data_IF_847026193529
#
_entry.id   IF_847026193529
#
_cell.length_a   1.000
_cell.length_b   1.000
_cell.length_c   1.000
_cell.angle_alpha   90.00
_cell.angle_beta   90.00
_cell.angle_gamma   90.00
#
_symmetry.space_group_name_H-M   'P 1'
#
loop_
_entity.id
_entity.type
_entity.pdbx_description
1 polymer ?
#
# COMPACT_ATOMS: atom_id res chain seq x y z
N UNK A 1 7.11 -6.07 0.03
CA UNK A 1 8.16 -5.53 -1.57
C UNK A 1 8.27 -4.13 -0.82
N UNK A 2 9.11 -3.26 -0.89
CA UNK A 2 9.12 -2.10 -1.77
C UNK A 2 9.55 -1.83 -3.16
N UNK A 3 9.30 -0.64 -3.88
CA UNK A 3 9.68 -0.19 -5.26
C UNK A 3 11.38 0.98 -4.75
N UNK A 4 11.92 0.85 -5.79
CA UNK A 4 12.94 1.85 -5.68
C UNK A 4 12.75 3.34 -5.81
N UNK A 5 11.39 3.42 -5.67
CA UNK A 5 11.03 5.02 -5.94
C UNK A 5 10.18 4.89 -4.29
N UNK A 6 10.38 6.40 -3.86
CA UNK A 6 9.74 6.84 -2.70
C UNK A 6 9.88 8.49 -2.57
N UNK A 7 9.81 8.24 -0.74
CA UNK A 7 9.91 10.18 -0.66
C UNK A 7 10.72 10.26 0.34
N UNK A 8 11.72 11.58 -0.30
CA UNK A 8 12.49 11.82 0.50
C UNK A 8 12.77 13.02 1.57
N UNK A 9 12.90 12.82 2.99
CA UNK A 9 12.55 14.55 3.27
C UNK A 9 14.26 14.40 3.63
N UNK A 10 14.43 15.51 3.50
CA UNK A 10 15.89 16.21 4.35
C UNK A 10 15.51 16.91 5.05
N UNK A 11 16.16 16.67 6.65
CA UNK A 11 15.81 17.59 7.47
C UNK A 11 17.44 18.01 8.46
N UNK A 12 16.62 19.05 9.61
CA UNK A 12 17.65 19.22 10.25
C UNK A 12 17.05 19.37 11.55
N UNK A 13 17.39 19.42 12.70
CA UNK A 13 16.96 19.36 14.34
C UNK A 13 16.05 21.23 14.02
N UNK A 14 15.42 21.47 14.50
CA UNK A 14 15.05 22.96 14.58
C UNK A 14 15.96 23.33 16.08
N UNK A 15 16.49 24.86 16.86
CA UNK A 15 16.66 24.65 17.95
C UNK A 15 15.85 24.95 18.63
N UNK A 16 14.37 24.46 18.53
CA UNK A 16 13.19 24.78 19.38
C UNK A 16 12.19 23.73 18.81
N UNK A 17 10.73 23.92 19.45
CA UNK A 17 10.04 22.57 19.46
C UNK A 17 9.04 23.08 18.08
N UNK A 18 10.03 23.92 17.20
CA UNK A 18 8.80 24.70 15.84
C UNK A 18 9.21 23.20 15.07
N UNK A 19 8.27 22.76 14.37
CA UNK A 19 8.14 22.54 13.02
C UNK A 19 8.30 23.25 11.75
N UNK A 20 9.02 23.80 11.02
CA UNK A 20 9.10 24.32 9.48
C UNK A 20 9.54 23.41 8.17
N UNK A 21 8.46 23.20 7.39
CA UNK A 21 8.56 22.14 6.50
C UNK A 21 8.23 22.79 5.10
N UNK A 22 8.91 22.32 4.14
CA UNK A 22 8.29 22.72 2.57
C UNK A 22 7.53 21.27 1.92
N UNK A 23 7.45 21.63 0.95
CA UNK A 23 7.14 20.29 -0.68
C UNK A 23 7.42 20.64 -1.41
N UNK A 24 8.45 19.69 -2.61
CA UNK A 24 8.54 19.75 -4.08
C UNK A 24 7.70 19.63 -4.56
N UNK A 25 6.20 19.24 -4.47
CA UNK A 25 4.57 18.93 -4.88
C UNK A 25 3.92 19.44 -4.50
N UNK A 26 3.92 20.57 -3.30
CA UNK A 26 2.76 21.17 -3.29
C UNK A 26 3.00 22.40 -2.08
N UNK A 27 2.57 23.65 -2.78
CA UNK A 27 2.62 25.03 -2.47
C UNK A 27 2.20 25.59 -1.63
N UNK A 28 3.82 26.80 -0.48
CA UNK A 28 3.48 26.93 0.70
C UNK A 28 4.16 26.41 2.02
N UNK A 29 4.74 26.73 2.94
CA UNK A 29 5.35 26.52 3.74
C UNK A 29 4.52 25.86 5.42
N UNK A 30 4.79 24.85 6.01
CA UNK A 30 3.84 24.59 7.12
C UNK A 30 4.69 25.17 8.12
N UNK A 31 4.42 25.84 9.55
CA UNK A 31 4.55 26.28 11.09
C UNK A 31 3.61 25.77 11.79
N UNK A 32 4.36 25.06 12.70
CA UNK A 32 3.70 24.75 13.82
C UNK A 32 4.50 23.91 14.74
N UNK A 33 3.84 23.86 16.29
CA UNK A 33 5.07 23.50 17.32
C UNK A 33 4.74 22.16 17.40
N UNK A 34 5.93 21.12 18.16
CA UNK A 34 5.72 19.71 18.79
C UNK A 34 5.10 19.54 20.38
N UNK A 35 5.22 20.98 20.74
CA UNK A 35 4.59 20.75 21.69
C UNK A 35 3.00 21.17 21.94
N UNK A 36 2.58 21.78 20.98
CA UNK A 36 1.22 21.76 20.82
C UNK A 36 0.13 20.43 20.70
N UNK A 37 -0.58 20.53 21.57
CA UNK A 37 -1.80 19.70 21.71
C UNK A 37 -2.09 19.03 20.37
N UNK A 38 -1.99 18.29 19.37
CA UNK A 38 -2.75 17.98 18.45
C UNK A 38 -4.14 16.72 18.56
N UNK A 39 -4.97 17.64 17.66
CA UNK A 39 -6.37 16.97 17.40
C UNK A 39 -6.87 16.54 16.44
N UNK A 40 -7.55 15.20 16.31
CA UNK A 40 -7.94 14.45 15.10
C UNK A 40 -8.97 15.42 14.65
N UNK A 41 -8.75 15.50 12.84
CA UNK A 41 -9.29 16.18 11.88
C UNK A 41 -10.92 15.51 12.37
N UNK A 42 -11.96 16.76 12.48
CA UNK A 42 -13.37 16.56 12.19
C UNK A 42 -13.71 16.33 10.83
N UNK A 43 -13.19 16.92 10.12
CA UNK A 43 -14.01 17.23 8.67
C UNK A 43 -12.75 16.50 7.66
N UNK A 44 -13.00 15.51 6.61
CA UNK A 44 -12.27 14.66 5.95
C UNK A 44 -12.03 15.88 5.33
N UNK A 45 -12.44 16.95 4.39
CA UNK A 45 -12.19 17.78 3.46
C UNK A 45 -11.31 18.85 3.44
N UNK A 46 -10.83 18.83 4.96
CA UNK A 46 -9.37 19.83 5.38
C UNK A 46 -8.15 18.90 5.42
N UNK A 47 -8.83 17.56 5.23
CA UNK A 47 -6.83 16.83 4.79
C UNK A 47 -5.94 16.92 4.12
N UNK A 48 -4.99 17.82 4.16
CA UNK A 48 -3.96 18.44 3.64
C UNK A 48 -2.76 17.79 3.37
N UNK A 49 -1.60 18.04 2.58
CA UNK A 49 -0.55 17.46 3.05
C UNK A 49 0.44 17.76 4.33
N UNK A 50 -0.13 18.64 5.30
CA UNK A 50 0.31 19.19 6.42
C UNK A 50 -0.18 18.56 7.40
N UNK A 51 -1.52 17.49 7.21
CA UNK A 51 -1.84 16.69 8.00
C UNK A 51 -1.24 15.55 8.75
N UNK A 52 -0.43 14.85 7.28
CA UNK A 52 0.53 13.94 7.70
C UNK A 52 1.85 14.44 8.88
N UNK A 53 2.18 15.89 8.44
CA UNK A 53 2.97 15.82 9.81
C UNK A 53 2.85 16.28 11.26
N UNK A 54 1.71 17.07 10.85
CA UNK A 54 0.90 16.81 12.78
C UNK A 54 0.32 15.56 13.16
N UNK A 55 -0.01 14.47 12.08
CA UNK A 55 -0.61 13.58 12.53
C UNK A 55 0.51 12.71 13.13
N UNK A 56 1.44 12.75 12.51
CA UNK A 56 2.90 11.95 13.53
C UNK A 56 3.38 12.40 14.78
N UNK A 57 3.32 14.12 15.21
CA UNK A 57 3.48 14.56 15.98
C UNK A 57 2.13 14.40 17.19
N UNK A 58 1.13 14.09 16.51
CA UNK A 58 -0.36 13.37 17.25
C UNK A 58 0.30 11.70 17.99
N UNK A 59 0.35 10.92 17.01
CA UNK A 59 0.87 9.89 17.04
C UNK A 59 1.92 9.73 18.22
N UNK A 60 2.93 10.25 18.47
CA UNK A 60 3.74 10.19 19.31
C UNK A 60 3.76 10.56 20.77
N UNK A 61 2.46 11.58 20.75
CA UNK A 61 1.97 12.54 22.21
C UNK A 61 0.94 11.61 22.41
N UNK A 62 0.00 10.80 21.69
CA UNK A 62 -0.80 9.74 22.09
C UNK A 62 0.05 8.66 22.79
N UNK A 63 1.07 8.10 22.10
CA UNK A 63 1.86 6.97 22.39
C UNK A 63 2.67 7.30 23.36
N UNK A 64 3.04 8.73 24.35
CA UNK A 64 3.48 8.85 25.12
C UNK A 64 4.55 9.44 25.30
N UNK A 65 5.04 9.61 24.14
CA UNK A 65 6.74 10.62 24.08
C UNK A 65 6.50 11.64 23.70
N UNK A 66 7.54 12.17 24.79
CA UNK A 66 7.58 13.79 25.09
C UNK A 66 8.58 14.32 23.59
N UNK A 67 7.76 15.26 22.81
CA UNK A 67 8.63 15.91 21.81
C UNK A 67 9.54 17.03 22.24
N UNK A 68 10.71 17.31 22.17
CA UNK A 68 11.35 18.58 22.83
C UNK A 68 11.73 19.58 21.50
N UNK A 69 12.23 18.91 20.37
CA UNK A 69 12.67 19.85 19.14
C UNK A 69 11.53 19.42 18.06
N UNK A 70 11.66 20.55 16.87
CA UNK A 70 10.83 19.80 15.45
C UNK A 70 11.90 20.02 14.28
N UNK A 71 11.30 20.05 13.51
CA UNK A 71 12.26 19.97 12.41
C UNK A 71 12.38 20.81 11.55
N UNK A 72 13.60 21.44 10.81
CA UNK A 72 13.16 21.99 9.57
C UNK A 72 13.93 20.97 8.19
N UNK A 73 13.11 21.19 7.27
CA UNK A 73 13.01 20.02 6.78
C UNK A 73 12.17 20.08 5.25
N UNK A 74 12.42 19.70 4.18
CA UNK A 74 12.14 20.10 2.92
C UNK A 74 12.04 18.24 2.29
N UNK A 75 10.49 18.35 1.99
CA UNK A 75 9.95 16.65 1.52
C UNK A 75 9.75 16.98 -0.25
N UNK A 76 10.16 15.69 -0.48
CA UNK A 76 10.08 15.45 -1.81
C UNK A 76 9.93 13.95 -2.34
N UNK A 77 8.50 13.68 -3.30
CA UNK A 77 8.60 12.42 -4.09
C UNK A 77 8.35 12.53 -4.95
N UNK A 78 8.40 11.68 -6.07
CA UNK A 78 8.34 11.34 -7.15
C UNK A 78 7.29 12.37 -7.88
N UNK A 79 7.30 13.06 -8.74
CA UNK A 79 6.13 14.19 -9.44
C UNK A 79 5.89 13.37 -10.00
N UNK A 80 4.28 13.37 -9.96
CA UNK A 80 3.08 12.51 -10.73
C UNK A 80 3.03 11.06 -9.95
N UNK A 81 3.56 10.97 -8.92
CA UNK A 81 3.40 9.93 -8.09
C UNK A 81 1.87 9.75 -6.56
N UNK A 82 2.13 11.50 -6.88
CA UNK A 82 0.87 11.88 -5.89
C UNK A 82 -0.45 10.99 -6.06
N UNK A 83 -1.03 10.62 -5.32
CA UNK A 83 -2.40 10.28 -5.30
C UNK A 83 -2.39 8.82 -5.75
N UNK A 84 -1.41 7.95 -6.83
CA UNK A 84 -0.77 7.17 -7.29
C UNK A 84 -1.29 5.51 -6.39
N UNK A 85 -1.95 5.45 -5.12
CA UNK A 85 -2.51 4.14 -4.58
C UNK A 85 -0.80 3.01 -4.31
N UNK A 86 0.41 4.25 -4.44
CA UNK A 86 1.50 3.56 -3.98
C UNK A 86 2.00 3.95 -2.60
N UNK A 87 0.79 3.84 -2.07
CA UNK A 87 1.05 4.12 -0.56
C UNK A 87 1.22 5.03 0.34
N UNK A 88 1.60 6.75 -0.73
CA UNK A 88 2.07 7.85 -0.43
C UNK A 88 1.87 8.57 1.20
N UNK A 89 0.82 8.24 1.48
CA UNK A 89 0.67 8.95 2.95
C UNK A 89 1.44 7.90 3.86
N UNK A 90 1.51 6.43 3.90
CA UNK A 90 2.28 5.85 5.16
C UNK A 90 3.79 6.27 4.87
N UNK A 91 4.06 6.33 3.50
CA UNK A 91 5.49 6.63 3.39
C UNK A 91 5.91 8.00 3.53
N UNK A 92 4.84 9.06 3.47
CA UNK A 92 4.84 10.08 4.37
C UNK A 92 4.82 10.59 5.89
N UNK A 93 3.88 9.62 6.03
CA UNK A 93 3.65 9.38 7.70
C UNK A 93 5.17 8.82 8.57
N UNK A 94 5.50 7.92 8.04
CA UNK A 94 6.87 7.21 8.31
C UNK A 94 8.23 8.24 8.03
N UNK A 95 8.01 8.84 6.99
CA UNK A 95 9.37 9.99 7.39
C UNK A 95 9.34 10.71 7.91
N UNK A 96 8.04 11.51 8.42
CA UNK A 96 8.40 12.76 9.50
C UNK A 96 8.33 11.81 10.67
N UNK A 97 7.74 10.83 11.27
CA UNK A 97 8.29 9.90 12.53
C UNK A 97 9.30 9.53 12.42
N UNK A 98 10.24 9.17 11.57
CA UNK A 98 11.68 9.04 11.94
C UNK A 98 12.68 10.15 11.95
N UNK A 99 12.01 10.88 11.16
CA UNK A 99 12.61 12.46 11.22
C UNK A 99 12.85 12.92 12.59
N UNK A 100 11.35 12.89 13.61
CA UNK A 100 10.64 13.41 14.86
C UNK A 100 11.73 12.65 16.08
N UNK A 101 11.51 11.46 15.92
CA UNK A 101 12.35 10.51 16.42
C UNK A 101 14.04 10.67 16.45
N UNK A 102 14.70 10.91 15.31
CA UNK A 102 16.04 11.35 14.74
C UNK A 102 16.35 12.38 15.79
N UNK A 103 15.32 13.67 15.51
CA UNK A 103 16.05 14.94 16.00
C UNK A 103 16.06 14.96 17.61
N UNK A 104 15.14 14.05 18.18
CA UNK A 104 14.58 14.00 19.89
C UNK A 104 15.49 12.48 20.25
N UNK A 105 15.91 12.02 19.87
CA UNK A 105 16.31 10.76 20.13
C UNK A 105 15.92 10.08 20.63
N UNK A 106 14.80 9.37 19.81
CA UNK A 106 13.74 8.35 20.50
C UNK A 106 14.34 6.90 19.72
N UNK A 107 14.72 6.00 19.66
CA UNK A 107 14.61 4.64 19.69
C UNK A 107 13.25 4.04 19.77
N UNK A 108 12.57 4.11 18.84
CA UNK A 108 11.03 3.42 18.36
C UNK A 108 11.59 2.22 17.15
N UNK A 109 10.94 1.22 17.85
CA UNK A 109 11.15 -0.34 16.75
C UNK A 109 10.69 0.03 15.51
N UNK A 110 10.38 -0.39 14.57
CA UNK A 110 9.43 -0.68 13.12
C UNK A 110 8.57 -1.50 13.45
N UNK A 111 8.36 -2.15 14.54
CA UNK A 111 6.92 -2.64 14.28
C UNK A 111 5.80 -1.56 15.29
N UNK A 112 6.71 -1.42 15.88
CA UNK A 112 5.82 0.19 17.07
C UNK A 112 5.63 1.10 16.29
N UNK A 113 6.60 1.70 14.88
CA UNK A 113 6.45 2.43 14.03
C UNK A 113 5.20 2.13 12.97
N UNK A 114 5.21 1.34 12.94
CA UNK A 114 3.80 0.67 11.91
C UNK A 114 2.75 1.13 12.71
N UNK A 115 2.77 0.94 14.16
CA UNK A 115 1.20 0.90 15.06
C UNK A 115 0.82 3.03 15.15
N UNK A 116 2.23 3.70 14.98
CA UNK A 116 2.41 4.71 14.87
C UNK A 116 1.70 5.26 14.21
N UNK A 117 2.34 5.37 12.45
CA UNK A 117 1.94 5.29 11.18
C UNK A 117 0.35 4.87 10.99
N UNK A 118 -0.12 3.55 11.62
CA UNK A 118 -1.40 3.00 11.55
C UNK A 118 -2.22 3.99 13.06
N UNK A 119 -2.01 4.63 13.95
CA UNK A 119 -2.71 5.97 14.49
C UNK A 119 -2.88 7.57 13.97
N UNK A 120 -1.86 7.49 13.23
CA UNK A 120 -2.38 8.70 11.95
C UNK A 120 -3.16 8.34 11.22
N UNK A 121 -3.28 7.15 10.48
CA UNK A 121 -4.15 7.03 9.39
C UNK A 121 -5.71 6.82 10.36
N UNK A 122 -5.56 6.23 11.43
CA UNK A 122 -6.87 5.54 11.80
C UNK A 122 -8.05 6.70 12.69
N UNK A 123 -6.85 7.21 13.99
CA UNK A 123 -6.85 8.10 14.73
C UNK A 123 -7.32 9.37 14.27
N UNK A 124 -6.07 9.72 13.74
CA UNK A 124 -6.00 11.41 13.26
C UNK A 124 -6.48 11.45 12.01
N UNK A 125 -6.77 10.81 10.98
CA UNK A 125 -7.24 10.93 9.80
C UNK A 125 -8.57 10.40 9.03
N UNK A 126 -9.33 9.44 10.35
CA UNK A 126 -9.90 8.47 10.42
C UNK A 126 -10.33 7.59 9.00
N UNK A 127 -9.55 7.21 8.76
CA UNK A 127 -9.11 6.16 7.69
C UNK A 127 -8.71 4.85 8.24
N UNK A 128 -10.06 3.78 7.58
CA UNK A 128 -9.78 2.13 8.55
C UNK A 128 -8.89 1.30 8.01
N UNK A 129 -7.54 1.42 7.56
CA UNK A 129 -6.71 0.82 6.59
C UNK A 129 -5.50 0.16 8.06
N UNK A 130 -4.90 -0.76 7.25
CA UNK A 130 -4.42 -2.38 7.71
C UNK A 130 -3.28 -1.54 7.75
N UNK A 131 -2.25 -2.51 8.41
CA UNK A 131 -1.21 -1.90 8.29
C UNK A 131 -0.06 -2.28 7.10
N UNK A 132 -0.78 -3.34 6.58
CA UNK A 132 0.00 -3.47 5.53
C UNK A 132 1.19 -3.06 4.32
N UNK A 133 0.98 -1.26 4.64
CA UNK A 133 1.47 -0.14 3.72
C UNK A 133 2.68 0.19 4.44
N UNK A 134 2.59 0.40 5.88
CA UNK A 134 3.27 0.89 6.75
C UNK A 134 4.64 -0.28 6.85
N UNK A 135 3.91 -1.58 7.05
CA UNK A 135 5.00 -2.71 7.06
C UNK A 135 5.98 -2.69 5.79
N UNK A 136 4.83 -2.63 4.76
CA UNK A 136 5.66 -3.17 3.79
C UNK A 136 7.08 -1.89 3.49
N UNK A 137 6.74 -0.86 4.00
CA UNK A 137 7.68 0.58 3.80
C UNK A 137 8.86 0.19 4.90
N UNK A 138 8.34 -0.19 6.10
CA UNK A 138 9.05 -0.39 7.36
C UNK A 138 10.40 -2.00 7.48
N UNK A 139 9.42 -2.87 7.02
CA UNK A 139 10.17 -4.12 7.13
C UNK A 139 10.41 -4.85 5.54
N UNK A 140 10.20 -3.72 4.41
CA UNK A 140 10.79 -4.34 3.26
C UNK A 140 12.45 -4.37 3.15
N UNK A 141 12.63 -5.43 2.28
CA UNK A 141 14.41 -5.78 1.90
C UNK A 141 14.85 -5.60 0.75
N UNK A 142 15.76 -5.38 0.03
CA UNK A 142 16.15 -5.11 -1.56
C UNK A 142 15.72 -6.90 -1.71
N UNK A 143 15.17 -7.77 -3.04
CA UNK A 143 15.48 -8.99 -3.21
C UNK A 143 14.29 -10.07 -2.30
N UNK A 144 13.88 -9.45 -1.60
CA UNK A 144 12.57 -10.43 -0.47
C UNK A 144 11.75 -10.19 -1.06
N UNK A 145 10.99 -10.68 -0.79
CA UNK A 145 9.24 -10.77 -0.07
C UNK A 145 9.49 -10.68 1.14
N UNK A 146 8.14 -9.65 1.77
CA UNK A 146 8.07 -10.02 3.12
C UNK A 146 7.23 -10.49 3.37
N UNK A 147 6.85 -11.85 3.66
CA UNK A 147 5.65 -12.34 4.17
C UNK A 147 5.12 -11.81 5.76
N UNK A 148 3.51 -11.83 6.21
CA UNK A 148 3.19 -11.27 7.01
C UNK A 148 1.99 -10.93 7.91
N UNK A 149 1.97 -11.96 9.14
CA UNK A 149 0.79 -12.15 9.75
C UNK A 149 0.17 -10.92 9.67
N UNK A 150 -0.92 -10.34 9.19
CA UNK A 150 -1.42 -8.87 9.72
C UNK A 150 -2.10 -8.70 11.57
N UNK A 151 -2.55 -10.06 11.96
CA UNK A 151 -3.58 -9.98 13.48
C UNK A 151 -2.27 -10.03 13.99
N UNK A 152 -0.98 -10.29 13.90
CA UNK A 152 0.48 -10.86 15.03
C UNK A 152 1.21 -9.89 14.35
N UNK A 153 1.53 -8.76 13.39
CA UNK A 153 2.16 -8.15 13.18
C UNK A 153 3.79 -9.10 13.03
N UNK A 154 3.67 -10.83 12.61
CA UNK A 154 4.51 -11.23 12.32
C UNK A 154 5.46 -11.53 10.82
N UNK A 155 6.60 -11.40 11.18
CA UNK A 155 6.94 -11.12 9.87
C UNK A 155 7.78 -12.13 9.58
N UNK A 156 8.10 -12.32 8.22
CA UNK A 156 9.61 -13.18 7.61
C UNK A 156 9.82 -12.82 6.18
N UNK A 157 11.17 -13.17 5.70
CA UNK A 157 11.46 -13.35 4.46
C UNK A 157 11.51 -13.97 3.53
N UNK A 158 11.36 -13.96 2.47
CA UNK A 158 11.30 -15.11 1.51
C UNK A 158 11.83 -14.89 0.65
N UNK A 159 12.86 -14.88 0.20
CA UNK A 159 14.24 -15.29 -0.98
C UNK A 159 13.76 -15.93 -1.92
N UNK A 160 13.94 -14.59 -3.08
CA UNK A 160 13.67 -15.28 -4.89
C UNK A 160 14.60 -16.58 -4.88
N UNK A 161 14.07 -17.69 -4.92
CA UNK A 161 14.80 -18.97 -5.01
C UNK A 161 16.46 -19.07 -4.52
N UNK A 162 16.24 -20.51 -3.43
CA UNK A 162 17.49 -20.51 -3.10
C UNK A 162 18.64 -20.46 -4.29
N UNK A 163 18.03 -21.26 -5.14
CA UNK A 163 19.03 -21.65 -6.38
C UNK A 163 20.13 -20.24 -7.18
N UNK A 164 19.64 -19.39 -6.64
CA UNK A 164 20.09 -17.88 -7.63
C UNK A 164 20.75 -17.16 -6.95
N UNK A 165 21.01 -17.90 -5.08
CA UNK A 165 21.68 -17.08 -4.02
C UNK A 165 23.50 -16.91 -4.73
N UNK A 166 23.82 -18.43 -5.58
CA UNK A 166 24.98 -18.22 -5.90
C UNK A 166 25.17 -17.61 -7.26
N UNK A 167 23.79 -17.06 -8.25
CA UNK A 167 23.81 -16.14 -9.10
C UNK A 167 23.47 -14.74 -9.31
N UNK A 168 23.27 -14.42 -8.28
CA UNK A 168 22.84 -13.48 -7.49
C UNK A 168 24.07 -12.32 -7.70
N UNK A 169 25.52 -12.77 -7.56
CA UNK A 169 26.39 -11.96 -8.54
C UNK A 169 26.67 -10.59 -9.03
N UNK A 170 25.15 -10.45 -10.09
CA UNK A 170 25.41 -9.62 -10.82
C UNK A 170 24.15 -8.48 -10.65
N UNK A 171 23.47 -8.39 -9.31
CA UNK A 171 22.48 -7.41 -8.87
C UNK A 171 21.52 -7.64 -9.75
N UNK A 172 20.96 -8.28 -11.05
CA UNK A 172 20.03 -8.03 -11.46
C UNK A 172 18.88 -9.93 -11.35
N UNK A 173 17.98 -9.03 -11.24
CA UNK A 173 16.67 -9.63 -11.36
C UNK A 173 16.18 -10.37 -11.88
N UNK A 174 15.68 -11.30 -12.25
CA UNK A 174 14.66 -12.33 -13.27
C UNK A 174 13.20 -11.44 -14.24
N UNK A 175 12.81 -10.52 -13.47
CA UNK A 175 11.68 -10.01 -13.05
C UNK A 175 12.01 -8.36 -13.17
N UNK A 176 10.99 -7.14 -13.42
CA UNK A 176 10.27 -6.25 -12.95
C UNK A 176 9.44 -5.93 -12.92
N UNK A 177 9.14 -5.15 -12.10
CA UNK A 177 7.89 -3.90 -11.52
C UNK A 177 7.30 -3.14 -12.88
N UNK A 178 6.26 -3.21 -13.66
CA UNK A 178 5.30 -2.27 -14.20
C UNK A 178 4.32 -1.69 -13.25
N UNK A 179 4.54 -0.26 -13.04
CA UNK A 179 3.14 0.64 -12.53
C UNK A 179 2.81 1.41 -13.58
N UNK A 180 1.32 1.14 -14.02
CA UNK A 180 0.69 1.50 -15.15
C UNK A 180 -0.37 2.29 -14.27
N UNK A 181 -0.12 4.02 -14.48
CA UNK A 181 -1.17 4.82 -13.84
C UNK A 181 -1.88 5.06 -15.00
N UNK A 182 -4.02 5.31 -14.09
CA UNK A 182 -4.82 5.26 -14.70
C UNK A 182 -5.34 6.22 -14.95
N UNK A 183 -4.52 7.45 -14.52
CA UNK A 183 -4.73 9.46 -14.78
C UNK A 183 -5.94 9.25 -14.24
N UNK A 184 -6.38 8.74 -13.28
CA UNK A 184 -7.99 8.80 -12.24
C UNK A 184 -7.28 9.85 -11.04
N UNK A 185 -7.62 10.88 -11.07
CA UNK A 185 -7.25 12.17 -9.95
C UNK A 185 -8.36 12.32 -8.85
N UNK A 186 -9.60 11.97 -9.53
CA UNK A 186 -10.93 12.36 -8.27
C UNK A 186 -11.00 10.77 -7.55
N UNK A 187 -11.01 11.49 -6.19
CA UNK A 187 -11.62 10.87 -5.39
C UNK A 187 -13.01 10.59 -5.38
N UNK A 188 -13.51 8.50 -5.55
CA UNK A 188 -14.80 8.47 -5.28
C UNK A 188 -13.92 8.66 -3.71
N UNK A 189 -15.16 9.07 -2.86
CA UNK A 189 -14.81 9.74 -1.25
C UNK A 189 -14.30 8.39 -0.47
N UNK A 190 -12.80 8.87 -0.54
CA UNK A 190 -12.02 7.65 -0.04
C UNK A 190 -12.44 6.86 1.67
N UNK A 191 -13.78 7.11 2.27
CA UNK A 191 -14.56 7.22 3.62
C UNK A 191 -15.89 6.36 2.87
N UNK A 192 -16.02 6.57 1.29
CA UNK A 192 -17.85 5.25 1.11
C UNK A 192 -16.97 4.50 0.51
N UNK A 193 -16.47 4.32 -0.65
CA UNK A 193 -15.85 2.54 -1.36
C UNK A 193 -15.14 1.86 -0.17
N UNK A 194 -14.39 2.28 0.09
CA UNK A 194 -12.59 1.65 0.59
C UNK A 194 -13.71 0.92 2.28
N UNK A 195 -14.16 2.30 3.04
CA UNK A 195 -14.88 1.53 4.49
C UNK A 195 -15.95 0.91 4.17
N UNK A 196 -16.88 0.91 3.10
CA UNK A 196 -17.79 -0.03 2.35
C UNK A 196 -17.55 -1.75 2.48
N UNK A 197 -16.74 -1.68 1.83
CA UNK A 197 -15.34 -2.89 1.88
C UNK A 197 -15.54 -3.21 3.60
N UNK A 198 -14.69 -2.47 4.12
CA UNK A 198 -14.62 -3.03 5.40
C UNK A 198 -15.51 -3.51 6.31
N UNK A 199 -16.72 -2.60 6.45
CA UNK A 199 -18.07 -2.74 6.80
C UNK A 199 -18.95 -4.27 6.34
N UNK A 200 -18.26 -4.56 4.94
CA UNK A 200 -19.56 -5.97 4.46
C UNK A 200 -18.66 -7.27 4.69
N UNK A 201 -17.09 -6.92 5.15
CA UNK A 201 -16.33 -8.07 5.50
C UNK A 201 -16.85 -7.97 6.96
N UNK A 202 -16.89 -7.12 8.02
CA UNK A 202 -17.36 -7.42 8.93
C UNK A 202 -18.65 -7.68 9.02
N UNK A 203 -19.47 -7.85 8.58
CA UNK A 203 -20.60 -8.14 8.12
C UNK A 203 -20.95 -9.66 7.77
N UNK A 204 -20.19 -9.78 7.20
CA UNK A 204 -20.04 -11.57 6.20
C UNK A 204 -19.15 -12.04 7.84
N UNK A 205 -18.38 -11.47 8.61
CA UNK A 205 -18.30 -12.68 9.50
C UNK A 205 -18.80 -12.34 10.89
N UNK A 206 -19.66 -11.32 10.89
CA UNK A 206 -20.40 -11.04 11.94
C UNK A 206 -21.55 -12.49 11.39
N UNK A 207 -21.90 -12.60 10.81
CA UNK A 207 -23.38 -13.77 10.12
C UNK A 207 -22.26 -14.72 10.41
N UNK A 208 -21.34 -15.31 10.15
CA UNK A 208 -20.72 -16.70 10.34
C UNK A 208 -20.50 -16.74 11.87
N UNK A 209 -19.86 -16.01 12.26
CA UNK A 209 -19.55 -16.24 13.49
C UNK A 209 -20.93 -16.65 14.43
N UNK A 210 -21.99 -15.63 14.30
CA UNK A 210 -23.51 -15.68 15.09
C UNK A 210 -24.00 -17.25 14.50
N UNK A 211 -23.66 -17.83 13.17
CA UNK A 211 -24.13 -18.85 12.83
C UNK A 211 -23.72 -20.25 13.58
N UNK A 212 -22.72 -20.31 14.24
CA UNK A 212 -21.88 -21.30 14.96
C UNK A 212 -21.80 -20.92 16.38
N UNK A 213 -22.76 -19.83 17.27
CA UNK A 213 -22.42 -19.73 18.42
C UNK A 213 -21.13 -18.91 19.14
N UNK A 214 -20.56 -18.22 17.99
CA UNK A 214 -18.70 -17.63 18.22
C UNK A 214 -18.99 -16.03 18.23
N UNK A 215 -20.15 -15.35 19.26
CA UNK A 215 -20.74 -14.25 19.26
C UNK A 215 -20.10 -13.16 19.87
N UNK A 216 -18.98 -13.65 21.06
CA UNK A 216 -18.28 -12.83 21.49
C UNK A 216 -16.85 -12.60 20.66
N UNK A 217 -16.54 -13.27 19.62
CA UNK A 217 -15.61 -12.66 18.78
C UNK A 217 -15.65 -12.12 18.07
N UNK A 218 -14.23 -11.22 17.93
CA UNK A 218 -14.35 -10.05 16.86
C UNK A 218 -14.67 -10.23 15.58
N UNK A 219 -15.65 -9.28 14.82
CA UNK A 219 -15.96 -9.60 13.76
C UNK A 219 -14.98 -9.37 12.43
N UNK A 220 -14.24 -10.02 12.17
CA UNK A 220 -13.22 -10.35 11.05
C UNK A 220 -13.11 -11.88 10.71
N UNK A 221 -13.19 -11.56 9.19
CA UNK A 221 -13.17 -12.65 8.51
C UNK A 221 -11.95 -13.50 9.09
N UNK A 222 -10.68 -12.76 9.58
CA UNK A 222 -9.60 -13.47 9.99
C UNK A 222 -10.05 -14.85 11.09
N UNK A 223 -11.14 -14.23 12.50
CA UNK A 223 -11.50 -14.88 13.10
C UNK A 223 -12.73 -15.94 12.71
N UNK A 224 -13.16 -16.55 11.61
CA UNK A 224 -13.27 -17.50 10.79
C UNK A 224 -12.33 -18.42 10.52
N UNK A 225 -12.91 -20.11 10.74
CA UNK A 225 -11.97 -20.90 10.75
C UNK A 225 -12.28 -21.37 9.15
N UNK A 226 -11.82 -21.82 8.37
CA UNK A 226 -11.84 -21.69 7.04
C UNK A 226 -13.04 -23.00 6.42
N UNK A 227 -12.99 -24.34 7.86
CA UNK A 227 -13.70 -24.75 7.22
C UNK A 227 -14.94 -25.00 7.65
N UNK A 228 -15.00 -24.15 8.65
CA UNK A 228 -16.56 -23.28 8.70
C UNK A 228 -17.12 -22.35 7.73
N UNK A 229 -16.30 -21.73 7.47
CA UNK A 229 -16.36 -20.37 6.18
C UNK A 229 -17.20 -21.93 4.82
N UNK A 230 -16.35 -22.79 4.78
CA UNK A 230 -16.76 -23.62 3.45
C UNK A 230 -18.31 -24.51 4.06
N UNK A 231 -19.00 -24.77 5.65
CA UNK A 231 -19.98 -25.35 5.82
C UNK A 231 -20.82 -24.45 5.60
N UNK A 232 -20.54 -22.90 6.15
CA UNK A 232 -21.94 -21.87 6.35
C UNK A 232 -21.59 -20.85 5.56
N UNK A 233 -21.13 -20.50 4.56
CA UNK A 233 -21.02 -19.80 3.31
C UNK A 233 -22.14 -19.87 2.51
N UNK A 234 -23.17 -20.35 2.72
CA UNK A 234 -24.59 -20.16 2.44
C UNK A 234 -25.45 -19.62 2.67
N UNK A 235 -25.09 -18.99 4.09
CA UNK A 235 -26.23 -17.89 4.47
C UNK A 235 -25.66 -16.90 3.97
N UNK A 236 -24.64 -16.49 3.68
CA UNK A 236 -24.70 -15.00 3.57
C UNK A 236 -24.99 -14.60 2.36
N UNK A 237 -25.68 -13.55 2.24
CA UNK A 237 -26.16 -12.42 1.20
C UNK A 237 -24.99 -12.42 0.07
N UNK A 238 -25.86 -12.17 -1.60
CA UNK A 238 -24.57 -12.34 -2.47
C UNK A 238 -23.51 -11.29 -2.30
N UNK A 239 -23.91 -10.38 -1.58
CA UNK A 239 -22.80 -9.07 -1.99
C UNK A 239 -21.57 -9.48 -0.60
N UNK A 240 -22.31 -10.13 0.66
CA UNK A 240 -21.29 -10.74 1.64
C UNK A 240 -20.27 -12.18 1.05
N UNK A 241 -21.55 -12.73 0.90
CA UNK A 241 -20.92 -13.87 0.05
C UNK A 241 -19.53 -14.02 -1.06
N UNK A 242 -19.95 -12.57 -1.96
CA UNK A 242 -18.57 -12.33 -2.56
C UNK A 242 -17.30 -11.75 -1.90
N UNK A 243 -17.51 -10.94 -0.96
CA UNK A 243 -16.61 -10.37 0.16
C UNK A 243 -15.86 -11.12 0.87
N UNK A 244 -16.81 -12.09 1.34
CA UNK A 244 -16.04 -13.12 1.65
C UNK A 244 -15.52 -14.65 0.81
N UNK A 245 -15.74 -14.87 -0.08
CA UNK A 245 -14.99 -15.63 -1.11
C UNK A 245 -13.19 -14.23 -1.54
N UNK A 246 -13.71 -13.26 -1.41
CA UNK A 246 -12.78 -12.66 -1.73
C UNK A 246 -11.30 -12.92 -0.80
N UNK A 247 -11.48 -12.65 0.02
CA UNK A 247 -10.84 -12.90 1.45
C UNK A 247 -10.06 -14.59 1.34
N UNK A 248 -10.87 -15.43 1.71
CA UNK A 248 -10.56 -16.71 1.91
C UNK A 248 -9.85 -17.41 0.67
N UNK A 249 -10.15 -16.78 -0.82
CA UNK A 249 -9.30 -17.41 -1.63
C UNK A 249 -8.18 -16.43 -1.68
N UNK A 250 -8.19 -14.98 -1.39
CA UNK A 250 -6.94 -14.35 -1.24
C UNK A 250 -6.19 -14.94 -0.27
N UNK A 251 -6.27 -15.27 0.71
CA UNK A 251 -5.68 -16.03 1.64
C UNK A 251 -4.94 -17.41 0.98
N UNK A 252 -5.50 -17.96 0.21
CA UNK A 252 -4.73 -19.23 -0.42
C UNK A 252 -3.81 -18.99 -1.32
N UNK A 253 -4.64 -17.84 -2.14
CA UNK A 253 -3.49 -17.58 -3.41
C UNK A 253 -2.19 -16.69 -2.60
N UNK A 254 -2.15 -16.36 -1.28
CA UNK A 254 -0.79 -15.41 -0.37
C UNK A 254 -0.37 -16.26 0.17
N UNK A 255 -0.55 -18.06 0.18
CA UNK A 255 0.61 -19.00 0.61
C UNK A 255 1.02 -19.59 -0.41
N UNK A 256 -0.02 -19.91 -1.32
CA UNK A 256 0.74 -20.32 -2.84
C UNK A 256 1.80 -19.10 -3.33
N UNK A 257 1.32 -17.98 -3.23
CA UNK A 257 2.26 -17.09 -4.07
C UNK A 257 3.61 -17.10 -3.33
N UNK A 258 3.47 -17.03 -1.80
CA UNK A 258 4.89 -18.00 -1.51
C UNK A 258 5.97 -18.58 -1.27
N UNK A 259 4.92 -19.81 -1.95
CA UNK A 259 5.42 -20.90 -2.38
C UNK A 259 6.08 -20.84 -3.72
N UNK A 260 5.29 -20.25 -4.74
CA UNK A 260 5.89 -20.02 -6.01
C UNK A 260 7.04 -19.32 -5.96
N UNK A 261 7.16 -17.98 -5.30
CA UNK A 261 8.35 -17.11 -5.23
C UNK A 261 9.28 -17.87 -4.30
N UNK A 262 9.31 -18.57 -3.71
CA UNK A 262 10.24 -19.28 -2.93
C UNK A 262 11.26 -20.23 -3.76
N UNK A 263 10.39 -21.34 -4.72
CA UNK A 263 11.11 -21.77 -5.78
C UNK A 263 11.44 -21.16 -7.21
N UNK A 264 10.75 -19.70 -7.31
CA UNK A 264 11.50 -19.22 -8.58
C UNK A 264 10.57 -19.13 -9.55
N UNK A 265 9.45 -19.61 -9.48
CA UNK A 265 8.41 -19.89 -10.44
C UNK A 265 7.73 -18.49 -10.71
N UNK A 266 8.39 -17.66 -10.99
CA UNK A 266 7.54 -16.54 -11.68
C UNK A 266 6.26 -17.08 -12.51
N UNK A 267 6.12 -17.46 -13.06
CA UNK A 267 5.03 -17.64 -14.35
C UNK A 267 3.89 -18.23 -12.96
N UNK A 268 4.12 -19.09 -12.10
CA UNK A 268 3.29 -19.33 -11.36
C UNK A 268 2.34 -18.28 -10.48
N UNK A 269 3.61 -17.32 -10.26
CA UNK A 269 3.23 -16.07 -8.99
C UNK A 269 2.46 -15.28 -9.81
N UNK A 270 3.16 -15.23 -11.37
CA UNK A 270 2.07 -14.02 -12.23
C UNK A 270 0.57 -14.43 -12.17
N UNK A 271 0.46 -15.78 -12.25
CA UNK A 271 -0.92 -16.21 -12.60
C UNK A 271 -1.79 -15.90 -11.80
N UNK A 272 -0.94 -16.34 -10.11
CA UNK A 272 -1.61 -15.71 -8.70
C UNK A 272 -1.90 -14.81 -8.58
N UNK A 273 -1.44 -13.73 -9.39
CA UNK A 273 -1.23 -11.84 -8.93
C UNK A 273 -2.41 -12.02 -10.02
N UNK A 274 -2.30 -12.09 -11.11
CA UNK A 274 -3.72 -11.97 -12.00
C UNK A 274 -5.27 -12.96 -11.47
N UNK A 275 -4.90 -14.11 -10.76
CA UNK A 275 -6.15 -14.11 -10.36
C UNK A 275 -6.53 -13.78 -9.06
N UNK A 276 -5.91 -13.04 -8.01
CA UNK A 276 -6.21 -12.23 -7.09
C UNK A 276 -6.82 -10.91 -7.72
N UNK A 277 -5.93 -9.61 -9.16
CA UNK A 277 -6.90 -9.20 -10.12
C UNK A 277 -8.13 -9.31 -10.26
N UNK A 278 -8.35 -10.34 -10.43
CA UNK A 278 -9.90 -11.13 -11.01
C UNK A 278 -10.43 -11.00 -9.98
N UNK A 279 -10.07 -11.58 -9.22
CA UNK A 279 -11.01 -11.86 -7.64
C UNK A 279 -11.28 -10.14 -7.18
N UNK A 280 -10.09 -9.09 -6.92
CA UNK A 280 -10.90 -7.47 -6.77
C UNK A 280 -11.85 -6.96 -7.11
N UNK A 281 -12.11 -7.77 -8.69
CA UNK A 281 -12.68 -6.85 -9.83
C UNK A 281 -13.95 -8.20 -9.74
N UNK A 282 -13.77 -8.86 -9.58
CA UNK A 282 -15.71 -9.95 -9.32
C UNK A 282 -15.86 -10.10 -8.25
N UNK A 283 -14.81 -10.34 -7.17
CA UNK A 283 -15.51 -10.88 -5.94
C UNK A 283 -15.76 -9.63 -4.83
N UNK A 284 -14.64 -8.93 -4.89
CA UNK A 284 -14.55 -7.36 -3.95
C UNK A 284 -14.77 -6.48 -4.80
N UNK A 285 -15.11 -6.58 -6.23
CA UNK A 285 -15.78 -5.35 -6.30
C UNK A 285 -15.35 -3.92 -6.15
N UNK A 286 -13.91 -3.88 -6.67
CA UNK A 286 -13.04 -2.64 -6.43
C UNK A 286 -12.42 -2.66 -8.10
N UNK A 287 -11.97 -1.49 -8.75
CA UNK A 287 -11.69 -1.08 -9.65
C UNK A 287 -12.67 -0.20 -10.17
N UNK A 288 -12.43 0.92 -11.01
CA UNK A 288 -13.69 1.49 -12.21
C UNK A 288 -13.37 0.93 -13.57
N UNK A 289 -14.45 1.10 -14.30
CA UNK A 289 -13.87 0.65 -15.88
C UNK A 289 -12.38 1.42 -16.31
N UNK A 290 -12.18 2.22 -15.83
CA UNK A 290 -10.83 3.14 -16.94
C UNK A 290 -9.41 1.87 -16.17
N UNK A 291 -9.61 1.68 -14.84
CA UNK A 291 -9.04 0.86 -14.15
C UNK A 291 -8.67 -0.52 -14.65
N UNK A 292 -10.21 -1.42 -14.70
CA UNK A 292 -10.28 -2.72 -15.34
C UNK A 292 -9.33 -3.01 -16.68
N UNK A 293 -9.88 -1.58 -17.68
CA UNK A 293 -9.42 -1.76 -19.16
C UNK A 293 -7.45 -1.87 -19.18
N UNK A 294 -7.16 -0.84 -18.19
CA UNK A 294 -5.74 -1.04 -17.85
C UNK A 294 -4.95 -1.90 -17.34
N UNK A 295 -6.11 -2.88 -16.61
CA UNK A 295 -5.42 -4.19 -15.88
C UNK A 295 -5.48 -4.97 -17.45
N UNK A 296 -6.33 -5.09 -18.32
CA UNK A 296 -6.96 -6.13 -19.02
C UNK A 296 -5.25 -5.88 -20.56
N UNK A 297 -5.11 -4.87 -20.89
CA UNK A 297 -4.33 -3.98 -21.19
C UNK A 297 -2.50 -4.92 -20.65
N UNK A 298 -2.72 -4.43 -19.45
CA UNK A 298 -1.59 -5.14 -18.85
C UNK A 298 -1.06 -6.60 -19.35
N UNK A 299 -2.48 -7.24 -18.94
CA UNK A 299 -2.44 -8.96 -19.31
C UNK A 299 -2.47 -9.16 -20.56
N UNK A 300 -2.04 -8.24 -21.19
CA UNK A 300 -1.75 -8.48 -22.94
C UNK A 300 -0.56 -8.32 -23.51
N UNK A 301 0.67 -7.54 -22.64
CA UNK A 301 1.43 -6.84 -23.03
C UNK A 301 2.79 -7.88 -22.58
N UNK A 302 3.56 -8.06 -23.77
CA UNK A 302 4.53 -9.13 -24.25
C UNK A 302 5.12 -9.56 -22.47
N UNK A 303 5.81 -11.04 -22.25
CA UNK A 303 6.48 -10.84 -21.08
C UNK A 303 5.42 -10.41 -19.65
N UNK A 304 4.26 -9.92 -19.59
CA UNK A 304 4.18 -9.38 -18.55
C UNK A 304 3.74 -11.21 -18.03
N UNK A 305 3.70 -11.12 -16.55
CA UNK A 305 3.63 -12.64 -16.23
C UNK A 305 2.62 -12.74 -15.69
N UNK A 306 2.06 -11.67 -14.95
CA UNK A 306 0.22 -11.45 -14.40
C UNK A 306 0.15 -9.75 -14.12
N UNK A 307 -0.81 -9.30 -13.71
CA UNK A 307 -1.21 -8.18 -13.36
C UNK A 307 -2.42 -8.02 -11.82
N UNK A 308 -2.07 -6.91 -11.54
CA UNK A 308 -2.94 -6.50 -10.46
C UNK A 308 -3.48 -5.25 -10.39
N UNK A 309 -4.83 -4.71 -9.53
CA UNK A 309 -4.46 -3.51 -9.30
C UNK A 309 -3.68 -3.20 -8.05
N UNK A 310 -2.80 -2.03 -7.18
CA UNK A 310 -2.09 -1.76 -6.72
C UNK A 310 -3.08 -0.89 -5.54
N UNK A 311 -2.97 -1.10 -4.31
CA UNK A 311 -3.30 -0.46 -3.13
C UNK A 311 -5.47 -0.93 -3.09
N UNK A 312 -6.01 0.23 -2.87
CA UNK A 312 -7.49 0.14 -2.46
C UNK A 312 -7.91 0.11 -3.79
N UNK A 313 -7.93 0.49 -5.05
CA UNK A 313 -8.49 -0.47 -6.26
C UNK A 313 -9.28 0.61 -6.80
N UNK A 314 -9.79 2.08 -6.00
CA UNK A 314 -10.51 2.25 -6.52
C UNK A 314 -9.79 4.05 -7.50
N UNK A 315 -8.77 3.88 -7.53
CA UNK A 315 -8.10 4.89 -8.05
C UNK A 315 -6.54 4.62 -8.52
N UNK A 316 -5.71 5.27 -8.90
CA UNK A 316 -4.14 5.14 -9.10
C UNK A 316 -3.47 4.48 -10.16
N UNK A 317 -2.65 2.95 -9.87
CA UNK A 317 -1.94 2.34 -10.76
C UNK A 317 -2.66 1.03 -10.76
N UNK A 318 -1.80 0.02 -11.70
CA UNK A 318 -2.32 -1.12 -12.08
C UNK A 318 -0.68 -1.86 -11.44
N UNK A 319 -0.64 -2.60 -10.83
CA UNK A 319 0.92 -3.36 -11.03
C UNK A 319 1.40 -4.63 -11.98
N UNK A 320 2.09 -5.10 -12.52
CA UNK A 320 2.16 -6.45 -13.56
C UNK A 320 3.84 -6.50 -13.37
N UNK A 321 3.90 -8.04 -12.93
CA UNK A 321 5.60 -8.73 -13.13
C UNK A 321 5.67 -8.74 -14.32
N UNK A 322 6.83 -8.25 -15.13
CA UNK A 322 7.23 -8.86 -16.16
C UNK A 322 8.53 -9.29 -16.08
N UNK A 323 8.64 -10.25 -16.74
CA UNK A 323 10.02 -10.96 -17.49
C UNK A 323 11.37 -9.70 -17.47
N UNK A 324 12.26 -9.45 -17.20
CA UNK A 324 13.23 -8.07 -17.34
C UNK A 324 13.91 -7.75 -18.35
N UNK A 325 14.30 -9.11 -19.60
CA UNK A 325 13.86 -8.06 -20.80
C UNK A 325 12.76 -7.81 -21.75
N UNK A 326 11.93 -7.93 -21.06
CA UNK A 326 10.50 -7.68 -22.13
C UNK A 326 10.17 -6.41 -21.19
N UNK A 327 10.70 -5.79 -20.46
CA UNK A 327 9.83 -4.49 -19.35
C UNK A 327 9.54 -3.31 -20.03
N UNK A 328 10.71 -2.84 -20.79
CA UNK A 328 10.50 -1.77 -21.75
C UNK A 328 9.84 -2.06 -22.79
N UNK A 329 9.65 -3.04 -23.78
CA UNK A 329 9.04 -3.53 -24.64
C UNK A 329 7.33 -3.51 -24.25
N UNK A 330 6.98 -4.34 -22.68
CA UNK A 330 5.62 -4.52 -22.42
C UNK A 330 5.52 -2.62 -21.76
N UNK A 331 6.13 -2.05 -21.25
CA UNK A 331 6.50 -0.47 -20.69
C UNK A 331 5.25 0.31 -22.30
N UNK A 332 6.27 0.26 -23.31
CA UNK A 332 5.75 0.87 -24.20
C UNK A 332 4.54 0.26 -24.88
N UNK A 333 4.29 -0.94 -24.77
CA UNK A 333 2.88 -1.31 -25.19
C UNK A 333 1.97 -1.26 -24.61
N UNK A 334 1.91 -1.21 -23.14
CA UNK A 334 1.00 -0.56 -22.63
C UNK A 334 0.78 0.96 -22.63
N UNK A 335 1.50 1.70 -22.35
CA UNK A 335 1.66 3.39 -22.77
C UNK A 335 0.55 3.61 -24.18
N UNK A 336 1.16 2.97 -25.07
CA UNK A 336 0.47 3.06 -26.98
C UNK A 336 -1.28 2.25 -26.64
N UNK A 337 -1.16 1.64 -26.12
CA UNK A 337 -2.98 0.36 -26.27
C UNK A 337 -3.93 1.59 -25.30
N UNK A 338 -3.39 2.17 -23.78
CA UNK A 338 -3.95 2.92 -23.11
C UNK A 338 -4.21 4.24 -23.69
N UNK A 339 -3.05 5.21 -24.31
CA UNK A 339 -3.77 6.31 -24.96
C UNK A 339 -4.42 5.89 -25.71
N UNK A 340 -4.69 4.95 -26.66
CA UNK A 340 -5.66 4.47 -27.37
C UNK A 340 -7.41 5.02 -26.59
N UNK A 341 -7.03 3.85 -25.98
CA UNK A 341 -8.32 3.56 -25.11
C UNK A 341 -8.35 4.53 -23.95
N UNK A 342 -7.62 5.25 -23.35
CA UNK A 342 -8.33 6.51 -22.87
C UNK A 342 -7.58 7.58 -22.91
N UNK A 343 -7.28 8.39 -23.92
CA UNK A 343 -6.77 9.57 -24.14
C UNK A 343 -7.01 10.70 -23.32
N UNK A 344 -8.28 11.05 -22.79
CA UNK A 344 -8.42 12.49 -21.72
C UNK A 344 -7.50 12.26 -20.64
N UNK A 345 -7.45 10.64 -20.11
CA UNK A 345 -6.84 10.67 -18.73
C UNK A 345 -5.38 10.28 -18.54
N UNK A 346 -5.07 10.32 -19.96
CA UNK A 346 -3.60 9.65 -20.40
C UNK A 346 -2.88 10.98 -20.53
N UNK A 347 -3.48 12.17 -20.78
CA UNK A 347 -3.40 13.50 -21.26
C UNK A 347 -3.01 14.20 -19.81
N UNK A 348 -3.81 13.79 -18.73
CA UNK A 348 -3.59 14.39 -17.49
C UNK A 348 -1.96 13.91 -16.72
N UNK A 349 -1.66 12.44 -17.46
CA UNK A 349 0.00 12.24 -17.01
C UNK A 349 1.28 12.56 -17.91
N UNK A 350 2.21 12.95 -17.01
CA UNK A 350 3.61 13.46 -17.62
C UNK A 350 3.64 12.35 -18.43
N UNK A 351 4.35 12.16 -19.85
CA UNK A 351 4.94 11.05 -20.39
C UNK A 351 5.76 10.17 -19.98
N UNK A 352 6.49 10.02 -19.50
CA UNK A 352 7.63 9.62 -18.91
C UNK A 352 6.88 8.96 -17.50
N UNK A 353 5.88 9.12 -17.41
CA UNK A 353 5.01 8.66 -15.73
C UNK A 353 4.07 8.13 -16.00
N UNK A 354 3.96 7.87 -17.49
CA UNK A 354 2.06 6.57 -17.56
C UNK A 354 2.30 5.26 -17.26
N UNK A 355 3.64 4.78 -17.59
CA UNK A 355 4.33 3.62 -17.22
C UNK A 355 5.70 3.86 -16.31
N UNK A 356 5.83 3.47 -15.36
CA UNK A 356 7.01 3.03 -14.54
C UNK A 356 7.55 1.20 -14.63
N UNK A 357 8.67 1.33 -15.03
CA UNK A 357 9.47 0.33 -14.93
C UNK A 357 10.26 0.54 -13.67
N UNK A 358 10.19 -0.55 -12.34
CA UNK A 358 10.79 -0.37 -11.08
C UNK A 358 11.04 -1.89 -10.65
N UNK A 359 12.14 -1.90 -10.10
CA UNK A 359 12.53 -2.77 -9.23
C UNK A 359 12.44 -2.88 -7.73
N UNK A 360 12.64 -3.83 -7.05
CA UNK A 360 12.52 -3.92 -5.52
C UNK A 360 13.54 -3.23 -4.91
N UNK A 361 12.70 -2.46 -3.81
CA UNK A 361 13.72 -1.62 -3.12
C UNK A 361 13.87 -1.98 -1.71
N UNK A 362 14.68 -1.62 -0.97
CA UNK A 362 14.75 -1.36 0.68
C UNK A 362 13.62 -0.64 1.78
N UNK A 363 13.12 -1.08 2.47
CA UNK A 363 12.52 0.13 3.45
C UNK A 363 13.32 1.08 3.90
N UNK A 364 12.27 1.67 4.05
CA UNK A 364 12.76 3.28 4.89
C UNK A 364 13.77 3.04 6.10
N UNK A 365 15.09 4.34 5.94
CA UNK A 365 16.08 4.47 6.30
C UNK A 365 16.19 5.71 6.74
N UNK A 366 17.06 5.95 7.81
CA UNK A 366 17.83 7.65 8.36
C UNK A 366 19.29 7.74 7.10
N UNK A 367 20.01 8.10 6.42
CA UNK A 367 20.86 8.41 5.92
C UNK A 367 21.99 8.80 6.48
#
# INVERSE_FOLDING_TARGET
MTINYGVLLGFVASDDAEISLQSGQFEGAIRFRVDDLQKPIENPENINWESYARGAVYALQNFGYELKKGIIGYISGVKGLDSSGLSSSAAVGIAYLMALENVNGLVISPVDNIQLDKSIENKYLGLENGILDPSAILLSRHGYLTFMDCKTASHSYVYFSELSKSQQCQGQLPFKILLAFSGLQHNLPKKRGYNTRVFECKDAARALLCATGCEDASCILRNVDPAMYEAQKCILEENLARRAEHYFSEMKRVVKGRDAWARGNLHEFGQLISASGRSSILNYECGSKEMIQLYEILLKAPGVLGARFSGAGFRGCCLAIVESDHAEAAAAYVRAEYEKAQPELVSKIPADRRVLVCEPGDGARVI
#
